data_IF_999705730292
#
_entry.id   IF_999705730292
#
_cell.length_a   1.000
_cell.length_b   1.000
_cell.length_c   1.000
_cell.angle_alpha   90.00
_cell.angle_beta   90.00
_cell.angle_gamma   90.00
#
_symmetry.space_group_name_H-M   'P 1'
#
loop_
_entity.id
_entity.type
_entity.pdbx_description
1 polymer ?
#
# COMPACT_ATOMS: atom_id res chain seq x y z
N UNK A 1 8.75 12.54 -4.70
CA UNK A 1 7.76 13.20 -4.98
C UNK A 1 6.34 12.62 -5.15
N UNK A 2 6.83 11.28 -5.94
CA UNK A 2 5.53 10.44 -6.71
C UNK A 2 5.06 9.45 -5.44
N UNK A 3 6.10 9.09 -4.80
CA UNK A 3 5.85 7.65 -3.82
C UNK A 3 5.31 8.61 -2.00
N UNK A 4 5.88 9.94 -2.03
CA UNK A 4 5.30 10.84 -1.12
C UNK A 4 3.42 10.94 -1.18
N UNK A 5 3.31 11.02 -2.41
CA UNK A 5 1.38 11.95 -3.22
C UNK A 5 0.98 10.90 -3.37
N UNK A 6 1.31 9.40 -3.38
CA UNK A 6 0.70 8.07 -3.60
C UNK A 6 0.05 7.67 -2.45
N UNK A 7 0.51 8.35 -0.97
CA UNK A 7 0.44 8.03 0.58
C UNK A 7 -0.41 8.97 0.73
N UNK A 8 -0.70 10.11 0.04
CA UNK A 8 -1.43 11.45 0.52
C UNK A 8 -2.93 10.70 -0.19
N UNK A 9 -2.90 10.73 -1.32
CA UNK A 9 -3.90 10.34 -2.23
C UNK A 9 -4.67 9.14 -1.51
N UNK A 10 -4.42 7.69 -0.68
CA UNK A 10 -4.66 7.10 0.02
C UNK A 10 -4.84 7.08 1.23
N UNK A 11 -4.15 8.03 2.07
CA UNK A 11 -4.47 7.49 3.69
C UNK A 11 -4.94 9.52 3.66
N UNK A 12 -5.01 9.79 3.03
CA UNK A 12 -5.71 11.53 3.55
C UNK A 12 -7.40 11.36 3.78
N UNK A 13 -7.87 10.98 2.90
CA UNK A 13 -9.16 10.94 3.13
C UNK A 13 -10.20 9.60 3.46
N UNK A 14 -8.90 8.74 4.42
CA UNK A 14 -9.85 7.96 4.70
C UNK A 14 -10.59 8.31 6.53
N UNK A 15 -9.71 9.24 6.64
CA UNK A 15 -10.80 10.33 7.90
C UNK A 15 -12.63 9.94 7.45
N UNK A 16 -12.51 10.62 6.28
CA UNK A 16 -13.81 11.19 5.64
C UNK A 16 -15.10 9.54 5.34
N UNK A 17 -14.27 8.85 5.26
CA UNK A 17 -15.50 7.35 4.68
C UNK A 17 -16.67 7.25 5.19
N UNK A 18 -16.32 7.23 6.63
CA UNK A 18 -18.00 7.18 7.05
C UNK A 18 -19.16 8.25 6.70
N UNK A 19 -18.30 9.85 6.82
CA UNK A 19 -19.12 10.76 6.24
C UNK A 19 -19.65 10.82 4.19
N UNK A 20 -18.99 10.08 3.96
CA UNK A 20 -18.91 9.87 1.79
C UNK A 20 -19.89 8.75 2.08
N UNK A 21 -20.21 7.66 3.40
CA UNK A 21 -21.36 6.70 3.39
C UNK A 21 -22.39 7.75 3.06
N UNK A 22 -22.44 8.47 4.37
CA UNK A 22 -24.10 9.30 4.32
C UNK A 22 -23.97 10.25 3.59
N UNK A 23 -23.16 11.07 2.85
CA UNK A 23 -23.54 12.02 1.42
C UNK A 23 -24.08 11.28 0.61
N UNK A 24 -23.36 9.59 -0.34
CA UNK A 24 -23.80 8.97 -1.17
C UNK A 24 -24.99 8.23 -1.15
N UNK A 25 -25.50 8.45 0.25
CA UNK A 25 -26.78 7.44 0.38
C UNK A 25 -26.36 6.21 -0.02
N UNK A 26 -25.03 5.23 0.42
CA UNK A 26 -25.25 4.00 0.40
C UNK A 26 -24.03 3.49 1.45
N UNK A 27 -23.67 1.91 1.56
CA UNK A 27 -23.54 1.32 2.05
C UNK A 27 -21.99 1.41 2.20
N UNK A 28 -21.24 1.53 3.16
CA UNK A 28 -19.77 1.21 3.39
C UNK A 28 -18.84 0.27 2.88
N UNK A 29 -19.86 -0.91 2.77
CA UNK A 29 -19.08 -1.54 1.38
C UNK A 29 -18.65 -0.81 0.18
N UNK A 30 -19.96 -0.33 -0.45
CA UNK A 30 -19.87 0.43 -1.46
C UNK A 30 -18.79 1.87 -1.47
N UNK A 31 -19.02 2.46 -0.10
CA UNK A 31 -17.50 3.44 -0.45
C UNK A 31 -16.17 3.05 -0.82
N UNK A 32 -15.79 1.59 0.64
CA UNK A 32 -14.81 0.80 -0.04
C UNK A 32 -14.44 0.53 -0.70
N UNK A 33 -15.22 0.56 -1.97
CA UNK A 33 -14.98 -0.21 -3.20
C UNK A 33 -13.68 1.16 -3.82
N UNK A 34 -14.00 2.30 -3.27
CA UNK A 34 -13.68 3.80 -3.82
C UNK A 34 -11.74 3.47 -3.76
N UNK A 35 -11.45 3.02 -2.25
CA UNK A 35 -10.58 2.36 -2.04
C UNK A 35 -9.70 1.01 -2.40
N UNK A 36 -10.36 0.03 -2.64
CA UNK A 36 -10.54 -1.08 -3.50
C UNK A 36 -10.05 -1.02 -4.73
N UNK A 37 -10.65 0.10 -6.02
CA UNK A 37 -10.12 0.05 -7.03
C UNK A 37 -9.17 1.32 -7.28
N UNK A 38 -9.00 1.89 -6.62
CA UNK A 38 -7.23 2.89 -6.45
C UNK A 38 -6.14 1.93 -6.38
N UNK A 39 -6.28 0.72 -5.77
CA UNK A 39 -5.71 0.34 -5.46
C UNK A 39 -5.33 -0.68 -6.58
N UNK A 40 -6.42 -1.77 -7.09
CA UNK A 40 -6.30 -2.09 -8.25
C UNK A 40 -5.89 -1.33 -9.59
N UNK A 41 -5.84 0.00 -9.72
CA UNK A 41 -5.53 0.94 -10.03
C UNK A 41 -3.95 1.40 -10.18
N UNK A 42 -3.32 1.16 -8.69
CA UNK A 42 -2.07 1.00 -8.59
C UNK A 42 -1.40 -0.04 -9.69
N UNK A 43 -1.86 -1.12 -8.87
CA UNK A 43 -1.55 -2.36 -9.43
C UNK A 43 -1.42 -2.47 -10.43
N UNK A 44 -2.44 -2.23 -11.51
CA UNK A 44 -2.01 -2.29 -13.04
C UNK A 44 -1.16 -1.21 -13.43
N UNK A 45 -1.32 -0.32 -12.71
CA UNK A 45 -0.23 0.96 -13.48
C UNK A 45 0.74 0.79 -13.15
N UNK A 46 1.36 0.02 -12.09
CA UNK A 46 2.52 -0.42 -12.08
C UNK A 46 3.04 -1.22 -13.14
N UNK A 47 2.76 -2.32 -13.20
CA UNK A 47 2.63 -2.55 -14.73
C UNK A 47 2.78 -2.48 -16.11
N UNK A 48 1.73 -1.34 -15.90
CA UNK A 48 1.86 -0.50 -17.40
C UNK A 48 2.89 0.61 -17.41
N UNK A 49 2.95 1.25 -16.23
CA UNK A 49 3.86 2.39 -16.59
C UNK A 49 5.35 1.93 -16.69
N UNK A 50 5.77 1.41 -16.04
CA UNK A 50 7.17 0.69 -15.79
C UNK A 50 7.57 0.54 -17.17
N UNK A 51 7.38 -0.57 -18.08
CA UNK A 51 7.54 -0.39 -19.07
C UNK A 51 7.09 0.37 -20.40
N UNK A 52 6.32 1.27 -20.30
CA UNK A 52 5.93 2.13 -21.02
C UNK A 52 7.28 3.40 -20.44
N UNK A 53 7.59 3.71 -19.77
CA UNK A 53 9.00 4.92 -18.99
C UNK A 53 10.31 4.18 -19.84
N UNK A 54 10.19 2.85 -19.81
CA UNK A 54 11.55 2.25 -20.35
C UNK A 54 11.52 2.40 -22.21
N UNK A 55 10.47 2.73 -22.64
CA UNK A 55 10.24 2.37 -24.24
C UNK A 55 10.55 3.88 -24.69
N UNK A 56 9.34 4.85 -23.94
CA UNK A 56 9.01 6.09 -24.68
C UNK A 56 10.38 7.81 -24.12
N UNK A 57 10.91 6.61 -22.99
CA UNK A 57 11.93 8.00 -22.02
C UNK A 57 10.98 8.06 -20.81
N UNK A 58 11.32 8.79 -19.54
CA UNK A 58 10.79 9.10 -18.57
C UNK A 58 9.58 10.20 -18.49
N UNK A 59 10.06 10.95 -18.98
CA UNK A 59 9.84 12.50 -19.38
C UNK A 59 7.86 12.11 -19.42
N UNK A 60 7.81 11.56 -20.75
CA UNK A 60 6.01 11.76 -21.98
C UNK A 60 5.69 11.18 -21.11
N UNK A 61 5.78 9.34 -20.57
CA UNK A 61 4.67 9.00 -19.55
C UNK A 61 4.84 9.72 -17.97
N UNK A 62 5.25 10.04 -17.64
CA UNK A 62 5.27 10.51 -16.16
C UNK A 62 4.00 12.17 -16.52
N UNK A 63 4.43 12.62 -17.75
CA UNK A 63 3.09 14.01 -18.18
C UNK A 63 1.95 13.27 -18.39
N UNK A 64 2.04 12.51 -18.91
CA UNK A 64 0.47 11.33 -18.83
C UNK A 64 -0.25 11.25 -17.76
N UNK A 65 1.03 10.83 -17.08
CA UNK A 65 0.39 9.86 -15.44
C UNK A 65 -0.29 11.19 -15.01
N UNK A 66 0.52 12.21 -14.54
CA UNK A 66 0.21 13.39 -13.91
C UNK A 66 -1.29 14.49 -14.53
N UNK A 67 -1.25 14.03 -15.57
CA UNK A 67 -2.21 14.64 -16.43
C UNK A 67 -3.93 13.64 -16.18
N UNK A 68 -3.75 12.28 -16.11
CA UNK A 68 -4.53 11.63 -15.96
C UNK A 68 -4.39 11.84 -14.81
N UNK A 69 -4.03 12.04 -13.46
CA UNK A 69 -4.23 12.11 -12.32
C UNK A 69 -5.27 13.63 -11.91
N UNK A 70 -5.01 14.60 -12.73
CA UNK A 70 -5.52 15.57 -12.41
C UNK A 70 -7.04 15.81 -12.75
N UNK A 71 -6.69 15.19 -13.78
CA UNK A 71 -8.63 14.93 -14.52
C UNK A 71 -9.33 13.75 -13.59
N UNK A 72 -8.55 12.79 -13.46
CA UNK A 72 -9.29 12.08 -12.15
C UNK A 72 -9.57 12.48 -10.83
N UNK A 73 -8.83 13.83 -10.06
CA UNK A 73 -9.06 14.14 -8.96
C UNK A 73 -10.29 14.82 -9.05
N UNK A 74 -10.22 15.98 -10.30
CA UNK A 74 -11.42 16.78 -11.24
C UNK A 74 -12.94 15.79 -10.89
N UNK A 75 -12.88 14.83 -11.96
CA UNK A 75 -13.76 13.54 -11.78
C UNK A 75 -14.14 12.94 -10.28
N UNK A 76 -13.57 12.51 -9.14
CA UNK A 76 -13.84 12.64 -8.16
C UNK A 76 -14.46 13.60 -7.27
N UNK A 77 -13.84 15.05 -7.15
CA UNK A 77 -14.56 15.83 -6.72
C UNK A 77 -15.99 16.52 -7.30
N UNK A 78 -16.33 16.07 -8.47
CA UNK A 78 -17.51 16.16 -9.22
C UNK A 78 -18.38 14.96 -9.03
N UNK A 79 -17.85 13.75 -8.69
CA UNK A 79 -18.76 12.70 -9.07
C UNK A 79 -20.35 13.05 -7.70
N UNK A 80 -21.23 13.07 -8.66
CA UNK A 80 -22.77 12.74 -8.34
C UNK A 80 -22.91 11.26 -7.23
N UNK A 81 -22.62 10.37 -8.14
CA UNK A 81 -22.71 8.97 -6.91
C UNK A 81 -21.72 8.17 -7.25
N UNK A 82 -21.92 7.33 -5.94
CA UNK A 82 -20.54 6.53 -5.61
C UNK A 82 -20.45 5.75 -7.20
N UNK A 83 -20.88 5.54 -7.99
CA UNK A 83 -20.47 4.65 -8.86
C UNK A 83 -19.02 5.68 -10.20
N UNK A 84 -19.61 7.14 -9.67
CA UNK A 84 -18.33 7.46 -10.82
C UNK A 84 -17.20 8.05 -10.20
N UNK A 85 -17.62 7.71 -8.51
CA UNK A 85 -16.41 8.15 -7.60
C UNK A 85 -15.66 7.11 -8.07
N UNK A 86 -16.20 5.87 -7.43
CA UNK A 86 -15.37 4.28 -7.97
C UNK A 86 -14.34 4.59 -9.23
N UNK A 87 -14.92 4.65 -10.38
CA UNK A 87 -14.47 4.93 -11.55
C UNK A 87 -13.85 5.78 -11.38
N UNK A 88 -13.36 6.96 -11.12
CA UNK A 88 -12.39 8.31 -10.97
C UNK A 88 -11.02 7.29 -10.25
N UNK A 89 -11.74 6.79 -8.80
CA UNK A 89 -10.53 6.33 -8.09
C UNK A 89 -9.55 5.45 -8.85
N UNK A 90 -10.31 4.55 -9.51
CA UNK A 90 -9.68 3.61 -10.25
C UNK A 90 -8.69 4.24 -11.46
N UNK A 91 -8.80 5.31 -12.22
CA UNK A 91 -8.45 5.98 -13.15
C UNK A 91 -7.02 6.79 -12.50
N UNK A 92 -7.58 7.18 -11.12
CA UNK A 92 -6.41 7.99 -10.23
C UNK A 92 -5.32 6.97 -9.89
N UNK A 93 -5.83 5.86 -9.30
CA UNK A 93 -4.87 4.90 -8.92
C UNK A 93 -3.98 4.73 -10.01
N UNK A 94 -4.38 4.07 -11.32
CA UNK A 94 -3.32 4.03 -12.72
C UNK A 94 -2.57 4.83 -12.48
N UNK A 95 -3.05 6.34 -12.76
CA UNK A 95 -2.21 7.66 -12.87
C UNK A 95 -1.10 7.67 -12.01
N UNK A 96 -1.68 7.45 -10.38
CA UNK A 96 -0.54 7.52 -9.28
C UNK A 96 0.59 6.52 -9.23
N UNK A 97 0.21 5.32 -10.10
CA UNK A 97 1.52 4.24 -9.82
C UNK A 97 2.24 4.71 -11.21
N UNK A 98 1.93 5.36 -11.98
CA UNK A 98 3.24 5.79 -12.80
C UNK A 98 4.15 7.29 -12.46
N UNK A 99 3.48 7.95 -11.37
CA UNK A 99 4.19 8.96 -10.72
C UNK A 99 5.17 7.95 -9.42
N UNK A 100 4.64 7.18 -9.22
CA UNK A 100 5.81 6.45 -7.96
C UNK A 100 6.55 5.91 -9.14
N UNK A 101 6.64 4.80 -10.43
CA UNK A 101 7.27 4.11 -11.04
C UNK A 101 8.36 4.75 -11.30
N UNK A 102 8.17 5.58 -12.63
CA UNK A 102 9.04 6.73 -12.80
C UNK A 102 9.40 7.51 -12.04
N UNK A 103 9.42 7.76 -11.15
CA UNK A 103 10.05 8.70 -10.04
C UNK A 103 11.25 7.45 -9.22
N UNK A 104 11.08 6.10 -9.11
CA UNK A 104 12.34 5.68 -8.86
C UNK A 104 13.45 4.88 -10.11
N UNK A 105 12.62 4.97 -11.25
CA UNK A 105 13.51 4.97 -12.53
C UNK A 105 13.89 5.88 -12.63
N UNK A 106 13.93 7.21 -12.54
CA UNK A 106 15.16 7.91 -12.66
C UNK A 106 15.54 8.49 -11.52
N UNK A 107 15.41 8.43 -10.30
CA UNK A 107 16.73 8.11 -9.37
C UNK A 107 17.92 7.02 -9.88
N UNK A 108 17.38 5.67 -10.36
CA UNK A 108 17.95 4.85 -10.85
C UNK A 108 18.83 5.38 -12.10
N UNK A 109 17.97 6.51 -12.85
CA UNK A 109 18.93 6.45 -14.37
C UNK A 109 20.07 7.71 -13.62
N UNK A 110 20.05 8.41 -12.73
CA UNK A 110 20.78 9.66 -12.47
C UNK A 110 21.83 9.50 -10.87
N UNK A 111 21.85 8.29 -10.28
CA UNK A 111 22.86 8.02 -9.27
C UNK A 111 23.01 6.70 -9.47
N UNK A 112 24.37 6.66 -8.74
CA UNK A 112 25.28 5.67 -9.12
C UNK A 112 24.68 4.70 -7.86
N UNK A 113 25.32 3.70 -7.46
CA UNK A 113 24.61 2.75 -6.86
C UNK A 113 24.88 3.08 -5.38
N UNK A 114 25.65 3.37 -4.99
CA UNK A 114 25.99 4.19 -3.80
C UNK A 114 24.76 5.07 -3.46
N UNK A 115 25.03 6.48 -4.37
CA UNK A 115 24.14 6.98 -3.97
C UNK A 115 23.01 7.21 -4.24
N UNK A 116 22.21 6.03 -5.06
CA UNK A 116 21.08 5.40 -5.41
C UNK A 116 20.33 5.23 -4.08
N UNK A 117 21.08 4.10 -2.96
CA UNK A 117 20.52 3.36 -1.97
C UNK A 117 20.24 4.74 -0.88
N UNK A 118 21.03 5.57 -0.91
CA UNK A 118 20.89 6.83 -0.36
C UNK A 118 19.67 7.59 -0.66
N UNK A 119 19.52 7.88 -1.67
CA UNK A 119 18.34 8.23 -2.37
C UNK A 119 16.86 7.55 -2.04
N UNK A 120 17.00 6.51 -1.96
CA UNK A 120 15.78 5.27 -1.70
C UNK A 120 15.62 5.57 -0.52
N UNK A 121 17.02 5.45 0.41
CA UNK A 121 16.50 5.39 1.87
C UNK A 121 15.67 7.01 2.33
N UNK A 122 16.02 8.11 1.52
CA UNK A 122 15.84 8.86 2.26
C UNK A 122 13.95 9.08 1.43
N UNK A 123 13.82 8.52 0.11
CA UNK A 123 12.07 8.39 -0.16
C UNK A 123 11.38 7.41 0.77
N UNK A 124 12.37 6.37 1.22
CA UNK A 124 11.49 5.62 2.59
C UNK A 124 10.94 6.53 3.64
N UNK A 125 12.27 7.08 4.39
CA UNK A 125 12.53 7.99 5.27
C UNK A 125 10.71 8.98 4.70
N UNK A 126 10.79 9.99 3.74
CA UNK A 126 9.37 10.64 3.77
C UNK A 126 8.43 10.23 3.58
N UNK A 127 8.26 8.84 3.09
CA UNK A 127 7.11 7.50 3.22
C UNK A 127 6.84 7.76 4.19
N UNK A 128 7.23 7.04 5.20
CA UNK A 128 7.46 7.07 6.79
C UNK A 128 6.41 8.14 7.42
N UNK A 129 7.21 9.60 7.21
CA UNK A 129 6.52 10.59 7.74
C UNK A 129 5.23 11.08 7.27
N UNK A 130 5.21 10.91 5.69
CA UNK A 130 4.08 11.10 4.99
C UNK A 130 2.49 9.76 5.22
N UNK A 131 3.24 8.37 5.42
CA UNK A 131 2.28 7.79 6.75
C UNK A 131 1.96 8.16 7.79
N UNK A 132 2.38 9.01 8.49
CA UNK A 132 1.67 9.80 9.82
C UNK A 132 1.51 11.04 9.20
N UNK A 133 1.52 11.73 8.51
CA UNK A 133 0.87 13.23 8.15
C UNK A 133 -0.16 13.17 7.35
N UNK A 134 -0.37 12.36 6.84
CA UNK A 134 -0.97 12.46 5.60
C UNK A 134 -2.55 12.40 6.12
N UNK A 135 -2.99 11.31 7.02
CA UNK A 135 -4.68 11.04 7.79
C UNK A 135 -4.84 12.30 8.79
N UNK A 136 -3.42 13.04 9.22
CA UNK A 136 -3.66 14.07 10.14
C UNK A 136 -4.36 15.00 9.35
N UNK A 137 -3.15 15.52 8.46
CA UNK A 137 -3.53 16.35 7.90
C UNK A 137 -5.11 16.40 7.06
N UNK A 138 -5.60 14.92 6.96
CA UNK A 138 -7.03 14.71 6.33
C UNK A 138 -8.18 14.84 7.35
N UNK A 139 -7.63 14.89 8.37
CA UNK A 139 -8.69 14.70 9.45
C UNK A 139 -8.84 16.24 9.75
N UNK A 140 -8.00 17.32 9.87
CA UNK A 140 -7.72 18.63 10.03
C UNK A 140 -8.39 19.29 8.51
N UNK A 141 -8.21 19.01 7.49
CA UNK A 141 -8.75 19.38 6.14
C UNK A 141 -10.80 18.26 5.82
N UNK A 142 -11.28 17.62 6.91
CA UNK A 142 -12.29 16.82 6.85
C UNK A 142 -13.06 17.73 7.27
N UNK A 143 -12.89 18.37 8.83
CA UNK A 143 -13.31 19.77 9.85
C UNK A 143 -13.88 20.60 9.33
N UNK A 144 -12.55 21.02 7.78
CA UNK A 144 -13.03 22.48 7.38
C UNK A 144 -13.69 22.41 6.44
N UNK A 145 -13.61 21.45 5.15
CA UNK A 145 -14.06 21.28 3.70
C UNK A 145 -14.90 19.62 3.32
N UNK A 146 -14.97 18.88 4.82
CA UNK A 146 -15.32 17.57 4.58
C UNK A 146 -14.37 16.89 3.60
N UNK A 147 -14.97 15.75 2.97
CA UNK A 147 -14.10 15.10 1.61
C UNK A 147 -13.88 16.29 0.44
N UNK A 148 -14.49 16.54 -0.01
CA UNK A 148 -14.35 17.82 -1.03
C UNK A 148 -13.15 18.38 -0.56
N UNK A 149 -12.70 18.95 0.64
CA UNK A 149 -11.90 19.78 0.84
C UNK A 149 -10.37 19.29 0.63
N UNK A 150 -10.58 17.58 0.59
CA UNK A 150 -9.12 16.71 0.32
C UNK A 150 -8.83 16.29 -0.85
N UNK A 151 -9.38 16.32 -1.62
CA UNK A 151 -9.82 16.35 -2.96
C UNK A 151 -9.25 17.54 -3.73
N UNK A 152 -9.86 18.77 -2.84
CA UNK A 152 -8.92 20.27 -3.59
C UNK A 152 -7.56 20.03 -3.33
N UNK A 153 -7.81 19.76 -1.89
CA UNK A 153 -5.52 20.12 -1.78
C UNK A 153 -5.33 18.96 -2.77
N UNK A 154 -5.77 17.47 -2.83
CA UNK A 154 -4.86 17.22 -3.58
C UNK A 154 -4.92 17.53 -5.34
N UNK A 155 -6.10 18.33 -5.48
CA UNK A 155 -5.46 18.62 -7.45
C UNK A 155 -4.55 19.79 -7.17
N UNK A 156 -4.69 20.63 -6.08
CA UNK A 156 -3.34 21.64 -5.81
C UNK A 156 -2.24 21.24 -5.88
N UNK A 157 -2.07 20.40 -5.17
CA UNK A 157 -0.71 19.46 -5.08
C UNK A 157 0.13 18.62 -6.50
N UNK A 158 -1.37 18.48 -6.73
CA UNK A 158 -1.21 17.50 -8.29
C UNK A 158 -0.76 18.55 -9.25
N UNK A 159 -1.48 19.43 -9.34
CA UNK A 159 -0.76 20.90 -10.39
C UNK A 159 0.75 21.66 -9.90
N UNK A 160 1.21 20.88 -8.80
CA UNK A 160 2.41 21.36 -8.25
C UNK A 160 3.93 20.53 -8.67
N UNK A 161 3.17 19.20 -8.46
CA UNK A 161 3.74 18.01 -9.45
C UNK A 161 3.74 18.10 -10.95
N UNK A 162 2.54 18.38 -11.40
CA UNK A 162 2.59 18.71 -13.13
C UNK A 162 3.98 19.45 -13.47
N UNK A 163 3.95 21.18 -12.58
CA UNK A 163 4.13 22.27 -12.61
C UNK A 163 6.45 21.88 -12.54
N UNK A 164 6.49 20.86 -11.98
CA UNK A 164 7.31 20.54 -11.63
C UNK A 164 7.63 19.07 -12.86
N UNK A 165 6.88 18.20 -13.03
CA UNK A 165 7.60 17.49 -14.38
C UNK A 165 7.62 18.37 -15.84
N UNK A 166 6.74 19.16 -15.50
CA UNK A 166 6.92 19.98 -17.15
C UNK A 166 8.35 20.20 -17.12
N UNK A 167 8.99 21.14 -16.32
CA UNK A 167 10.25 21.46 -16.11
C UNK A 167 11.64 20.04 -15.73
N UNK A 168 10.87 19.42 -15.65
CA UNK A 168 11.80 18.13 -15.71
C UNK A 168 12.39 17.96 -16.68
N UNK A 169 14.02 17.30 -17.62
CA UNK A 169 14.39 17.20 -18.16
C UNK A 169 14.52 15.56 -18.77
N UNK A 170 14.53 15.28 -19.62
CA UNK A 170 14.50 13.58 -20.00
C UNK A 170 15.62 13.11 -19.49
N UNK A 171 15.69 11.75 -18.45
CA UNK A 171 16.73 11.12 -17.58
C UNK A 171 17.09 10.42 -18.63
N UNK A 172 16.21 9.38 -19.49
CA UNK A 172 16.65 7.92 -20.26
C UNK A 172 17.04 8.85 -21.60
N UNK A 173 18.46 8.61 -22.36
CA UNK A 173 18.79 9.21 -23.47
C UNK A 173 18.69 8.23 -24.56
N UNK A 174 17.95 8.60 -26.19
CA UNK A 174 17.27 7.99 -26.81
C UNK A 174 17.87 6.68 -27.02
N UNK A 175 19.37 6.58 -26.78
CA UNK A 175 20.28 4.85 -27.28
C UNK A 175 20.31 4.34 -25.66
N UNK A 176 19.92 4.45 -24.64
CA UNK A 176 19.00 3.88 -23.56
C UNK A 176 18.23 3.34 -23.49
N UNK A 177 17.18 3.69 -24.75
CA UNK A 177 15.49 3.15 -24.44
C UNK A 177 15.57 1.70 -24.89
N UNK A 178 14.67 1.05 -24.38
CA UNK A 178 14.70 0.07 -24.17
C UNK A 178 13.86 -0.83 -26.07
N UNK A 179 14.49 -0.63 -26.76
CA UNK A 179 13.33 -1.12 -28.08
C UNK A 179 12.77 -2.68 -28.19
N UNK A 180 12.48 -3.02 -27.16
CA UNK A 180 11.68 -4.86 -26.56
C UNK A 180 10.23 -3.99 -26.97
N UNK A 181 9.68 -5.07 -27.20
CA UNK A 181 8.27 -5.37 -27.52
C UNK A 181 7.71 -5.36 -25.80
N UNK A 182 6.68 -4.71 -25.62
CA UNK A 182 6.08 -5.17 -24.01
C UNK A 182 5.59 -5.63 -23.99
N UNK A 183 5.20 -6.57 -24.98
CA UNK A 183 4.90 -8.17 -24.62
C UNK A 183 6.56 -9.18 -24.09
N UNK A 184 7.56 -8.74 -24.43
CA UNK A 184 8.76 -9.30 -24.06
C UNK A 184 9.49 -9.24 -22.94
N UNK A 185 8.61 -7.79 -22.40
CA UNK A 185 8.93 -7.77 -20.91
C UNK A 185 8.01 -8.66 -19.67
N UNK A 186 6.51 -8.65 -20.36
CA UNK A 186 6.02 -9.69 -19.35
C UNK A 186 6.56 -11.03 -19.63
N UNK A 187 7.23 -11.67 -20.51
CA UNK A 187 8.28 -12.87 -20.22
C UNK A 187 8.83 -12.73 -19.17
N UNK A 188 9.61 -11.86 -18.72
CA UNK A 188 10.06 -11.48 -17.34
C UNK A 188 9.45 -11.72 -16.43
N UNK A 189 8.12 -11.05 -16.31
CA UNK A 189 7.50 -11.42 -14.82
C UNK A 189 6.97 -13.20 -14.85
N UNK A 190 7.15 -13.37 -16.03
CA UNK A 190 6.75 -15.07 -15.79
C UNK A 190 8.36 -16.15 -15.31
N UNK A 191 9.10 -15.23 -15.82
CA UNK A 191 10.68 -16.21 -15.06
C UNK A 191 10.68 -15.67 -13.78
N UNK A 192 10.49 -14.77 -13.34
CA UNK A 192 10.56 -14.61 -11.53
C UNK A 192 9.53 -15.38 -10.97
N UNK A 193 8.13 -15.29 -11.49
CA UNK A 193 7.42 -16.12 -10.94
C UNK A 193 7.39 -17.29 -10.75
N UNK A 194 8.17 -18.12 -11.62
CA UNK A 194 9.04 -19.44 -11.76
C UNK A 194 9.57 -19.49 -10.42
N UNK A 195 10.16 -19.15 -9.82
CA UNK A 195 10.98 -18.84 -8.90
C UNK A 195 10.02 -19.55 -7.33
N UNK A 196 10.29 -20.84 -6.92
CA UNK A 196 9.00 -21.11 -6.36
C UNK A 196 9.32 -20.11 -4.85
N UNK A 197 10.94 -19.86 -4.54
CA UNK A 197 10.80 -19.23 -3.17
C UNK A 197 10.42 -18.02 -3.61
N UNK A 198 10.57 -16.93 -4.28
CA UNK A 198 9.93 -16.08 -4.49
C UNK A 198 8.66 -16.11 -4.28
N UNK A 199 7.99 -16.76 -5.24
CA UNK A 199 6.43 -16.77 -5.05
C UNK A 199 6.34 -16.64 -3.39
N UNK A 200 6.55 -17.95 -2.90
CA UNK A 200 6.24 -18.01 -1.59
C UNK A 200 6.48 -16.97 -0.12
N UNK A 201 7.40 -15.99 -0.62
CA UNK A 201 7.81 -14.84 0.09
C UNK A 201 6.69 -13.52 -0.32
N UNK A 202 6.23 -13.66 -1.85
CA UNK A 202 5.62 -12.45 -2.57
C UNK A 202 4.16 -13.05 -1.95
N UNK A 203 4.19 -14.43 -1.85
CA UNK A 203 2.52 -14.38 -1.55
C UNK A 203 2.44 -14.23 0.32
N UNK A 204 3.29 -14.32 1.05
CA UNK A 204 2.92 -14.06 2.64
C UNK A 204 3.31 -12.48 2.53
N UNK A 205 4.32 -12.02 1.78
CA UNK A 205 4.00 -10.73 1.91
C UNK A 205 2.70 -10.02 1.26
N UNK A 206 2.01 -10.47 0.30
CA UNK A 206 0.50 -10.30 0.21
C UNK A 206 -0.39 -10.37 1.06
N UNK A 207 -0.47 -11.69 1.81
CA UNK A 207 -1.21 -11.85 3.27
C UNK A 207 -1.02 -10.78 3.93
N UNK A 208 0.28 -10.66 4.67
CA UNK A 208 0.58 -9.18 5.05
C UNK A 208 0.27 -8.09 5.35
N UNK A 209 0.22 -7.69 3.84
CA UNK A 209 -0.15 -6.43 3.20
C UNK A 209 -2.42 -5.95 3.31
N UNK A 210 -2.85 -7.78 3.30
CA UNK A 210 -4.09 -8.35 3.28
C UNK A 210 -4.56 -7.75 5.01
N UNK A 211 -3.82 -8.09 5.93
CA UNK A 211 -3.82 -7.77 7.35
C UNK A 211 -3.81 -6.66 7.22
N UNK A 212 -2.70 -5.53 6.72
CA UNK A 212 -2.67 -4.06 6.73
C UNK A 212 -3.79 -3.47 6.41
N UNK A 213 -4.71 -3.68 4.99
CA UNK A 213 -5.44 -3.00 4.47
C UNK A 213 -6.68 -3.58 5.14
N UNK A 214 -6.69 -5.12 5.93
CA UNK A 214 -7.94 -4.90 6.67
C UNK A 214 -8.36 -3.55 7.42
N UNK A 215 -6.73 -2.98 8.58
CA UNK A 215 -6.81 -1.90 9.20
C UNK A 215 -7.31 -1.12 8.59
N UNK A 216 -6.79 -0.91 7.61
CA UNK A 216 -6.75 0.89 7.06
C UNK A 216 -8.37 0.97 6.44
N UNK A 217 -9.03 -0.40 5.63
CA UNK A 217 -10.15 -0.30 5.51
C UNK A 217 -11.39 -0.40 6.74
N UNK A 218 -11.24 -0.80 8.01
CA UNK A 218 -12.02 -1.04 9.11
C UNK A 218 -11.81 -0.17 9.78
N UNK A 219 -10.52 0.68 10.31
CA UNK A 219 -10.39 1.40 11.59
C UNK A 219 -11.43 3.14 11.11
N UNK A 220 -11.50 3.38 10.19
CA UNK A 220 -12.61 4.88 10.16
C UNK A 220 -13.98 4.30 10.78
N UNK A 221 -14.60 3.50 9.91
CA UNK A 221 -15.61 2.73 10.10
C UNK A 221 -15.56 2.50 11.90
N UNK A 222 -15.17 1.93 12.36
CA UNK A 222 -14.87 0.96 13.92
C UNK A 222 -14.75 1.95 14.67
N UNK A 223 -13.32 3.13 14.42
CA UNK A 223 -12.96 4.03 15.64
C UNK A 223 -14.56 5.41 15.66
N UNK A 224 -14.89 5.51 14.53
CA UNK A 224 -15.45 7.17 13.75
C UNK A 224 -17.39 6.22 14.54
N UNK A 225 -17.85 5.13 13.75
CA UNK A 225 -18.82 4.73 13.89
C UNK A 225 -19.53 4.39 15.28
N UNK A 226 -18.49 3.17 15.67
CA UNK A 226 -19.23 2.70 16.73
C UNK A 226 -18.32 3.13 17.97
N UNK A 227 -17.13 3.60 18.10
CA UNK A 227 -16.92 4.47 19.11
C UNK A 227 -16.65 6.05 18.97
N UNK A 228 -17.38 6.34 18.23
CA UNK A 228 -17.76 7.81 18.61
C UNK A 228 -16.81 8.47 18.11
N UNK A 229 -15.23 8.29 17.93
CA UNK A 229 -14.22 9.41 17.88
C UNK A 229 -14.52 10.38 16.48
N UNK A 230 -14.42 11.31 16.59
CA UNK A 230 -13.94 12.40 15.66
C UNK A 230 -13.00 12.36 14.96
N UNK A 231 -13.45 12.60 13.41
CA UNK A 231 -11.94 12.08 12.29
C UNK A 231 -10.95 12.76 12.54
N UNK A 232 -10.36 14.03 13.60
CA UNK A 232 -9.21 13.98 14.03
C UNK A 232 -8.58 13.07 14.98
N UNK A 233 -9.63 12.87 16.24
CA UNK A 233 -8.99 11.96 16.85
C UNK A 233 -8.33 10.67 16.41
N UNK A 234 -9.70 10.03 15.37
CA UNK A 234 -9.22 8.55 14.34
C UNK A 234 -7.99 9.22 14.02
N UNK A 235 -7.40 10.13 13.03
CA UNK A 235 -6.12 10.03 12.65
C UNK A 235 -5.25 10.44 13.13
N UNK A 236 -4.97 10.90 14.46
CA UNK A 236 -4.12 10.98 15.62
C UNK A 236 -3.13 9.61 15.73
N UNK A 237 -4.84 8.53 16.20
CA UNK A 237 -4.86 7.24 16.53
C UNK A 237 -4.04 6.18 15.26
N UNK A 238 -4.61 6.58 14.27
CA UNK A 238 -3.85 5.81 12.89
C UNK A 238 -2.24 6.14 12.50
N UNK A 239 -2.20 7.23 12.98
CA UNK A 239 -0.86 8.41 13.31
C UNK A 239 0.09 7.59 13.78
N UNK A 240 -0.24 7.29 15.15
CA UNK A 240 0.25 6.80 16.37
C UNK A 240 0.29 5.26 15.83
N UNK A 241 -0.48 4.41 15.44
CA UNK A 241 -0.09 3.32 14.69
C UNK A 241 0.46 3.09 13.48
N UNK A 242 0.84 3.85 12.62
CA UNK A 242 1.52 4.01 11.74
C UNK A 242 3.27 4.26 12.48
N UNK A 243 3.19 4.74 13.51
CA UNK A 243 5.10 4.84 13.92
C UNK A 243 5.19 3.68 14.56
N UNK A 244 4.18 3.11 15.17
CA UNK A 244 4.32 1.67 15.39
C UNK A 244 5.18 0.70 14.35
N UNK A 245 4.26 0.53 13.54
CA UNK A 245 4.82 -0.12 12.41
C UNK A 245 5.86 0.59 12.02
N UNK A 246 6.48 1.52 11.41
CA UNK A 246 7.92 2.00 11.40
C UNK A 246 8.66 1.55 12.34
N UNK A 247 8.00 1.72 13.36
CA UNK A 247 9.73 1.49 14.63
C UNK A 247 9.54 0.17 14.68
N UNK A 248 8.55 -1.12 14.64
CA UNK A 248 8.99 -2.25 14.37
C UNK A 248 9.61 -2.86 13.14
N UNK A 249 8.94 -2.39 11.50
CA UNK A 249 10.23 -2.49 10.50
C UNK A 249 11.58 -1.92 10.79
N UNK A 250 12.38 -0.57 11.35
CA UNK A 250 13.56 -0.85 11.76
C UNK A 250 13.89 -1.52 12.49
N UNK A 251 13.16 -2.05 13.80
CA UNK A 251 13.63 -3.13 14.94
C UNK A 251 14.12 -4.39 14.12
N UNK A 252 12.96 -4.80 13.22
CA UNK A 252 13.31 -6.12 12.43
C UNK A 252 14.60 -6.62 11.88
N UNK A 253 15.33 -5.46 11.65
CA UNK A 253 16.81 -5.36 11.23
C UNK A 253 17.85 -5.98 11.94
N UNK A 254 17.39 -5.65 13.12
CA UNK A 254 18.39 -5.67 14.58
C UNK A 254 18.42 -7.18 14.70
N UNK A 255 17.50 -7.89 14.19
CA UNK A 255 16.85 -9.34 14.52
C UNK A 255 18.37 -9.99 13.65
N UNK A 256 18.59 -11.23 14.46
CA UNK A 256 19.75 -12.44 13.94
C UNK A 256 19.81 -12.53 12.60
N UNK A 257 18.29 -12.74 11.91
CA UNK A 257 18.29 -12.62 10.53
C UNK A 257 16.67 -12.76 9.88
N UNK A 258 16.41 -12.01 8.70
CA UNK A 258 15.61 -11.49 8.65
C UNK A 258 14.32 -12.70 8.66
N UNK A 259 15.08 -14.11 8.37
CA UNK A 259 14.15 -14.89 8.60
C UNK A 259 13.52 -15.16 10.09
N UNK A 260 14.25 -14.94 10.94
CA UNK A 260 13.76 -14.92 12.62
C UNK A 260 12.40 -13.48 12.34
N UNK A 261 13.34 -12.91 12.06
CA UNK A 261 12.12 -11.40 12.18
C UNK A 261 10.82 -12.04 11.93
N UNK A 262 10.80 -12.64 10.61
CA UNK A 262 9.73 -12.69 9.41
C UNK A 262 8.53 -13.91 10.79
N UNK A 263 9.58 -14.66 11.23
CA UNK A 263 8.70 -15.51 12.13
C UNK A 263 8.27 -15.10 13.47
N UNK A 264 8.80 -14.17 13.89
CA UNK A 264 8.31 -13.16 15.24
C UNK A 264 7.21 -12.12 14.82
N UNK A 265 6.96 -11.86 13.56
CA UNK A 265 6.13 -10.86 13.00
C UNK A 265 4.43 -11.87 12.70
N UNK A 266 5.16 -13.00 11.97
CA UNK A 266 3.88 -13.33 11.39
C UNK A 266 3.32 -14.62 13.12
N UNK A 267 3.86 -15.08 13.87
CA UNK A 267 3.42 -15.62 15.10
C UNK A 267 2.74 -14.71 15.81
N UNK A 268 3.40 -13.59 15.87
CA UNK A 268 3.04 -12.53 17.19
C UNK A 268 1.25 -11.76 16.13
N UNK A 269 1.80 -11.39 14.65
CA UNK A 269 -0.13 -10.79 13.89
C UNK A 269 -0.87 -12.09 14.13
N UNK A 270 -0.88 -13.73 14.43
CA UNK A 270 -1.86 -14.17 14.52
C UNK A 270 -2.01 -14.59 15.69
N UNK A 271 -0.85 -14.80 16.68
CA UNK A 271 -1.65 -14.71 18.02
C UNK A 271 -2.12 -13.21 18.42
N UNK A 272 -2.47 -12.03 17.89
CA UNK A 272 -2.84 -10.68 18.59
C UNK A 272 -3.98 -10.38 17.51
N UNK A 273 -3.78 -11.13 16.61
CA UNK A 273 -5.23 -11.03 15.57
C UNK A 273 -6.54 -12.60 16.50
N UNK A 274 -6.10 -12.91 16.60
CA UNK A 274 -7.13 -14.00 17.53
C UNK A 274 -7.61 -13.65 18.72
N UNK A 275 -6.63 -12.72 19.68
CA UNK A 275 -6.76 -11.95 20.55
C UNK A 275 -8.24 -10.89 20.17
N UNK A 276 -7.98 -9.66 19.26
CA UNK A 276 -8.64 -8.97 18.64
C UNK A 276 -10.13 -9.47 18.55
N UNK A 277 -10.15 -10.05 17.71
CA UNK A 277 -11.27 -11.09 17.25
C UNK A 277 -11.53 -11.79 18.51
N UNK A 278 -11.23 -12.01 19.68
CA UNK A 278 -12.03 -12.39 20.83
C UNK A 278 -12.68 -11.00 21.59
N UNK A 279 -11.81 -10.03 21.52
CA UNK A 279 -12.21 -8.36 21.98
C UNK A 279 -13.55 -8.13 21.19
N UNK A 280 -13.27 -7.96 20.27
CA UNK A 280 -14.29 -7.38 19.24
C UNK A 280 -16.14 -8.57 19.28
N UNK A 281 -15.81 -10.14 19.74
CA UNK A 281 -16.73 -10.61 20.47
C UNK A 281 -17.73 -10.59 21.21
N UNK A 282 -16.26 -9.95 22.64
CA UNK A 282 -16.77 -9.46 23.89
C UNK A 282 -17.32 -7.87 23.99
N UNK A 283 -17.06 -7.28 22.71
CA UNK A 283 -17.54 -5.80 22.55
C UNK A 283 -16.83 -5.08 23.45
N UNK A 284 -15.08 -4.91 23.52
CA UNK A 284 -14.46 -4.26 23.97
C UNK A 284 -14.32 -2.88 24.04
N UNK A 285 -14.03 -1.96 24.97
CA UNK A 285 -13.31 -0.86 24.79
C UNK A 285 -12.40 -0.08 24.08
N UNK A 286 -12.67 1.03 23.90
CA UNK A 286 -11.28 1.65 22.57
C UNK A 286 -10.35 1.20 22.98
N UNK A 287 -10.00 1.23 24.31
CA UNK A 287 -8.36 1.18 24.41
C UNK A 287 -7.89 0.22 24.44
N UNK A 288 -8.52 -1.28 24.75
CA UNK A 288 -8.47 -2.22 24.32
C UNK A 288 -8.38 -2.37 23.02
N UNK A 289 -9.30 -2.49 21.94
CA UNK A 289 -9.10 -2.17 20.20
C UNK A 289 -8.21 -1.24 19.91
N UNK A 290 -7.68 -0.32 20.68
CA UNK A 290 -6.41 0.57 20.08
C UNK A 290 -5.25 -0.37 20.34
N UNK A 291 -4.50 -0.73 21.71
CA UNK A 291 -3.62 -1.08 21.93
C UNK A 291 -3.16 -2.44 21.08
N UNK A 292 -3.89 -3.28 21.06
CA UNK A 292 -4.12 -4.68 20.52
C UNK A 292 -4.10 -4.25 18.66
N UNK A 293 -4.93 -3.19 18.27
CA UNK A 293 -4.50 -2.57 16.59
C UNK A 293 -3.30 -1.94 16.44
N UNK A 294 -2.54 -1.93 17.73
CA UNK A 294 -0.75 -0.89 17.22
C UNK A 294 -0.09 -2.15 17.82
N UNK A 295 -0.07 -3.22 18.30
CA UNK A 295 0.51 -4.22 18.80
C UNK A 295 0.44 -5.20 17.21
N UNK A 296 -0.59 -5.68 16.77
CA UNK A 296 -1.05 -6.06 15.45
C UNK A 296 -0.54 -5.23 14.27
N UNK A 297 -0.34 -4.23 14.55
CA UNK A 297 0.75 -3.19 12.89
C UNK A 297 1.89 -3.30 13.13
N UNK A 298 2.32 -3.22 14.67
CA UNK A 298 3.53 -3.51 15.26
C UNK A 298 4.05 -4.77 14.71
N UNK A 299 3.52 -6.03 14.70
CA UNK A 299 4.23 -7.34 14.02
C UNK A 299 3.86 -7.27 12.42
N UNK A 300 2.83 -6.12 12.11
CA UNK A 300 2.96 -6.30 10.49
C UNK A 300 3.94 -5.85 9.72
N UNK A 301 4.15 -4.27 10.26
CA UNK A 301 5.96 -3.89 9.98
C UNK A 301 6.76 -4.79 9.93
N UNK A 302 7.56 -5.58 10.91
CA UNK A 302 8.25 -7.20 11.21
C UNK A 302 8.26 -7.35 10.24
N UNK A 303 6.72 -7.90 9.86
CA UNK A 303 6.35 -9.21 8.76
C UNK A 303 6.74 -8.91 7.40
N UNK A 304 6.12 -7.33 7.12
CA UNK A 304 6.59 -6.50 5.74
C UNK A 304 7.54 -6.52 6.13
N UNK A 305 8.66 -5.88 6.04
CA UNK A 305 9.97 -5.72 6.27
C UNK A 305 10.70 -6.96 5.75
N UNK A 306 11.03 -8.07 6.55
CA UNK A 306 11.37 -9.14 6.61
C UNK A 306 10.93 -9.71 5.26
N UNK A 307 10.00 -9.90 4.95
CA UNK A 307 8.95 -10.48 3.62
C UNK A 307 9.50 -9.84 2.57
N UNK A 308 9.62 -8.32 2.50
CA UNK A 308 10.15 -7.67 1.37
C UNK A 308 11.44 -8.05 1.01
N UNK A 309 12.52 -7.96 2.06
CA UNK A 309 13.77 -7.89 2.04
C UNK A 309 14.31 -9.58 1.72
N UNK A 310 13.48 -10.57 2.05
CA UNK A 310 14.16 -11.75 1.45
C UNK A 310 13.52 -12.19 -0.04
N UNK A 311 12.07 -11.66 -0.50
CA UNK A 311 11.99 -11.41 -1.91
C UNK A 311 12.30 -11.17 -2.58
N UNK A 312 13.21 -9.75 -2.20
CA UNK A 312 13.93 -9.28 -3.32
C UNK A 312 15.07 -9.86 -3.00
N UNK A 313 15.74 -10.85 -2.26
CA UNK A 313 16.93 -11.03 -2.41
C UNK A 313 17.00 -12.69 -3.04
N UNK A 314 15.91 -13.43 -3.03
CA UNK A 314 15.52 -14.03 -4.16
C UNK A 314 15.58 -13.55 -5.70
N UNK A 315 15.71 -12.51 -5.98
CA UNK A 315 15.78 -12.25 -7.49
C UNK A 315 16.31 -11.14 -7.76
N UNK A 316 17.67 -11.31 -7.04
CA UNK A 316 18.80 -9.87 -6.79
C UNK A 316 18.92 -9.53 -8.68
N UNK A 317 18.81 -10.64 -9.53
CA UNK A 317 19.27 -10.37 -11.03
C UNK A 317 18.02 -9.59 -11.65
N UNK A 318 16.90 -10.08 -11.00
CA UNK A 318 16.20 -9.22 -12.02
C UNK A 318 14.70 -7.98 -10.83
N UNK A 319 15.70 -7.52 -9.90
CA UNK A 319 14.73 -6.82 -9.02
C UNK A 319 14.15 -5.78 -9.12
N UNK A 320 14.29 -5.23 -10.78
CA UNK A 320 12.84 -3.79 -11.04
C UNK A 320 11.84 -5.19 -11.23
N UNK A 321 11.58 -6.35 -11.83
CA UNK A 321 10.54 -6.95 -12.33
C UNK A 321 10.23 -7.36 -10.72
N UNK A 322 11.07 -7.80 -9.95
CA UNK A 322 10.51 -8.23 -8.77
C UNK A 322 9.81 -7.38 -7.80
N UNK A 323 10.71 -6.15 -7.53
CA UNK A 323 9.61 -4.97 -6.79
C UNK A 323 8.53 -4.74 -7.59
N UNK A 324 8.20 -4.61 -9.30
CA UNK A 324 6.89 -4.46 -9.59
C UNK A 324 6.03 -5.22 -9.33
N UNK A 325 6.11 -6.64 -9.41
CA UNK A 325 5.58 -7.84 -8.63
C UNK A 325 5.25 -8.01 -7.39
N UNK A 326 5.92 -7.36 -6.34
CA UNK A 326 6.02 -6.95 -5.22
C UNK A 326 5.07 -6.31 -4.95
N UNK A 327 4.47 -4.73 -5.19
CA UNK A 327 3.73 -3.51 -5.36
C UNK A 327 2.99 -3.85 -6.00
N UNK A 328 2.54 -4.25 -6.94
CA UNK A 328 1.33 -5.40 -7.58
C UNK A 328 0.30 -6.20 -6.58
N UNK A 329 1.01 -7.36 -6.17
CA UNK A 329 0.59 -8.23 -5.22
C UNK A 329 -0.01 -7.47 -3.90
N UNK A 330 1.00 -6.70 -3.27
CA UNK A 330 0.11 -6.54 -1.96
C UNK A 330 -0.92 -5.64 -2.25
N UNK A 331 -0.97 -4.70 -3.57
CA UNK A 331 -2.39 -3.56 -3.58
C UNK A 331 -3.25 -4.90 -4.05
N UNK A 332 -2.90 -5.30 -5.17
CA UNK A 332 -3.91 -6.71 -5.34
C UNK A 332 -5.24 -7.14 -4.16
N UNK A 333 -3.77 -8.08 -2.96
CA UNK A 333 -4.71 -8.62 -1.80
C UNK A 333 -4.97 -6.90 -1.08
N UNK A 334 -4.54 -6.04 -0.89
CA UNK A 334 -5.55 -4.45 -0.63
C UNK A 334 -7.15 -4.64 -1.28
N UNK A 335 -6.65 -4.48 -2.83
CA UNK A 335 -7.78 -5.01 -3.44
C UNK A 335 -9.11 -5.13 -3.03
N UNK A 336 -8.80 -6.52 -2.92
CA UNK A 336 -9.46 -7.97 -2.47
C UNK A 336 -9.82 -7.82 -1.58
N UNK A 337 -9.31 -7.41 -0.02
CA UNK A 337 -9.68 -7.43 1.42
C UNK A 337 -10.74 -6.65 1.35
N UNK A 338 -10.26 -5.17 0.91
CA UNK A 338 -11.08 -4.08 1.81
C UNK A 338 -12.25 -3.58 0.79
N UNK A 339 -13.14 -4.77 0.53
CA UNK A 339 -14.49 -4.78 -0.15
C UNK A 339 -14.93 -5.79 0.97
N UNK A 340 -14.40 -6.84 1.47
CA UNK A 340 -14.49 -8.03 2.26
C UNK A 340 -14.76 -7.43 3.82
N UNK A 341 -14.40 -6.44 4.04
CA UNK A 341 -14.65 -5.74 5.37
C UNK A 341 -15.74 -4.97 5.02
N UNK A 342 -16.10 -4.53 4.50
CA UNK A 342 -17.82 -4.14 4.44
C UNK A 342 -18.86 -4.59 3.94
N UNK A 343 -18.55 -6.15 3.89
CA UNK A 343 -19.78 -6.84 4.26
C UNK A 343 -20.20 -7.76 5.34
N UNK A 344 -21.25 -6.90 5.89
CA UNK A 344 -22.17 -7.49 6.97
C UNK A 344 -21.47 -6.45 7.89
N UNK A 345 -21.32 -6.68 9.19
CA UNK A 345 -20.48 -6.08 10.82
C UNK A 345 -19.34 -6.17 10.33
N UNK A 346 -18.73 -4.77 10.39
CA UNK A 346 -17.59 -4.72 10.36
C UNK A 346 -16.86 -4.93 10.75
N UNK A 347 -16.82 -5.22 12.12
CA UNK A 347 -16.11 -5.64 13.32
C UNK A 347 -15.75 -6.95 13.19
N UNK A 348 -17.07 -7.68 12.97
CA UNK A 348 -16.85 -9.69 12.65
C UNK A 348 -16.00 -9.82 11.82
N UNK A 349 -16.28 -8.78 9.80
CA UNK A 349 -15.50 -9.20 9.09
C UNK A 349 -14.45 -8.90 9.20
N UNK A 350 -13.78 -7.88 9.87
CA UNK A 350 -12.23 -7.74 10.13
C UNK A 350 -11.62 -8.13 10.65
N UNK A 351 -12.33 -8.83 12.10
CA UNK A 351 -11.56 -9.79 13.01
C UNK A 351 -11.85 -10.83 12.30
N UNK A 352 -12.24 -11.46 11.55
CA UNK A 352 -11.90 -12.79 10.55
C UNK A 352 -10.97 -12.70 9.91
N UNK A 353 -10.69 -11.27 8.36
CA UNK A 353 -10.06 -11.03 7.71
C UNK A 353 -8.33 -10.93 8.42
N UNK A 354 -8.57 -10.44 9.84
CA UNK A 354 -7.23 -10.10 10.56
C UNK A 354 -6.75 -11.77 10.73
N UNK A 355 -7.50 -12.65 11.22
CA UNK A 355 -7.29 -13.59 11.36
C UNK A 355 -6.60 -14.64 10.29
N UNK A 356 -7.78 -14.40 9.20
CA UNK A 356 -7.53 -15.54 8.03
C UNK A 356 -6.00 -14.75 6.91
N UNK A 357 -5.83 -13.72 7.38
CA UNK A 357 -4.65 -13.06 6.65
C UNK A 357 -3.48 -13.27 7.65
N UNK A 358 -3.47 -13.58 8.62
CA UNK A 358 -2.50 -13.92 9.53
C UNK A 358 -2.39 -15.41 9.57
N UNK A 359 -3.02 -15.92 9.40
CA UNK A 359 -2.88 -17.65 9.62
C UNK A 359 -2.40 -18.06 8.26
N UNK A 360 -2.90 -17.53 6.87
CA UNK A 360 -2.46 -17.27 5.83
C UNK A 360 -1.07 -17.39 5.59
N UNK A 361 -0.87 -15.99 5.87
CA UNK A 361 1.02 -15.70 6.26
C UNK A 361 1.69 -16.61 7.11
N UNK A 362 1.54 -17.41 8.28
CA UNK A 362 2.41 -18.16 8.70
C UNK A 362 2.36 -19.66 7.98
N UNK A 363 1.27 -19.88 7.22
CA UNK A 363 1.23 -21.18 6.43
C UNK A 363 1.85 -21.21 5.12
N UNK A 364 2.56 -19.60 4.86
CA UNK A 364 3.31 -19.74 4.10
C UNK A 364 4.52 -19.98 4.46
N UNK A 365 4.80 -19.16 5.37
CA UNK A 365 5.95 -19.42 6.53
C UNK A 365 6.83 -20.91 6.81
N UNK A 366 5.85 -21.68 7.52
CA UNK A 366 6.01 -22.68 7.54
C UNK A 366 6.32 -23.86 6.40
N UNK A 367 5.63 -23.59 5.02
CA UNK A 367 5.65 -24.66 4.20
C UNK A 367 7.20 -24.86 3.60
N UNK A 368 8.12 -23.57 4.24
CA UNK A 368 9.82 -23.43 3.73
C UNK A 368 10.42 -24.51 4.94
N UNK A 369 10.13 -23.85 6.30
CA UNK A 369 10.99 -24.93 7.14
C UNK A 369 11.35 -26.36 6.55
N UNK A 370 10.13 -27.03 6.00
CA UNK A 370 10.14 -28.43 6.00
C UNK A 370 10.75 -28.97 4.79
N UNK A 371 10.92 -27.70 3.62
CA UNK A 371 11.55 -28.10 2.43
C UNK A 371 12.94 -28.20 2.47
N UNK A 372 13.21 -27.13 3.81
CA UNK A 372 14.74 -26.82 3.47
C UNK A 372 15.87 -28.02 4.35
N UNK A 373 14.58 -28.76 5.30
CA UNK A 373 14.94 -29.95 6.18
C UNK A 373 15.11 -31.07 5.45
N UNK A 374 13.89 -31.17 4.32
CA UNK A 374 14.82 -32.46 3.37
C UNK A 374 15.53 -32.32 2.31
N UNK A 375 16.05 -31.19 2.03
CA UNK A 375 16.97 -30.67 0.86
C UNK A 375 18.28 -30.90 2.18
N UNK A 376 18.36 -30.55 3.07
CA UNK A 376 19.85 -30.75 4.11
C UNK A 376 19.73 -32.63 4.56
N UNK A 377 18.87 -33.20 4.65
CA UNK A 377 18.88 -34.41 4.57
C UNK A 377 18.99 -35.56 3.97
N UNK A 378 19.00 -35.18 2.41
CA UNK A 378 19.82 -35.60 0.88
C UNK A 378 21.34 -35.43 0.82
N UNK A 379 21.86 -34.73 1.43
CA UNK A 379 22.80 -34.25 1.48
C UNK A 379 24.04 -34.33 3.06
#
# INVERSE_FOLDING_TARGET
LGDVYKRQVMDMYLPTLPAMSDFFQTTSSKVQLGLTTSMVGLAIGQLVFGPLSDKYGRRSPLLVAMGLFLISTVGCIFSRDISQFVLWRFVQGVAGAGGVVISRSIAADKYSAHELAGMLATIGAVNGIATVVAPIGGGALADFGGWHGIFWFLFALGVLLVIGSVRFKESLPIGQRQNIRCVDMYHRFGAVLRNRQYVRYILQYGFTMGVLFTNIASAPFIMQQHYGLSPMLFSVCFGVNAVAMVISSALSVRCSTMEHALHIGNHGMLFISVLLSVAFFLNCNFWVYEVLVFCLLSMVGMAFTASNTLAMDCERRNAGVASALLGAIGFAFGGIVSPLVGMGDIRSSAGFLFFMGALCSCICAVSYTHLRAHETTLH
#
